data_IF_547467479659
#
_entry.id   IF_547467479659
#
_cell.length_a   1.000
_cell.length_b   1.000
_cell.length_c   1.000
_cell.angle_alpha   90.00
_cell.angle_beta   90.00
_cell.angle_gamma   90.00
#
_symmetry.space_group_name_H-M   'P 1'
#
loop_
_entity.id
_entity.type
_entity.pdbx_description
1 polymer ?
#
# COMPACT_ATOMS: atom_id res chain seq x y z
N UNK A 1 -19.50 11.04 6.12
CA UNK A 1 -18.28 11.27 5.16
C UNK A 1 -17.18 11.30 6.04
N UNK A 2 -16.40 10.95 6.88
CA UNK A 2 -15.82 11.39 8.11
C UNK A 2 -14.44 10.67 8.40
N UNK A 3 -14.36 10.11 6.68
CA UNK A 3 -13.34 8.99 6.63
C UNK A 3 -11.82 9.16 6.24
N UNK A 4 -11.38 10.53 6.26
CA UNK A 4 -10.18 10.83 5.83
C UNK A 4 -9.20 10.98 6.46
N UNK A 5 -8.94 11.41 7.48
CA UNK A 5 -7.56 11.61 8.61
C UNK A 5 -7.19 10.06 9.00
N UNK A 6 -7.83 9.40 9.47
CA UNK A 6 -8.07 8.09 9.90
C UNK A 6 -7.04 6.92 8.88
N UNK A 7 -7.65 7.46 7.72
CA UNK A 7 -6.94 6.17 6.50
C UNK A 7 -5.92 6.70 6.29
N UNK A 8 -5.13 8.66 6.05
CA UNK A 8 -4.07 8.17 5.95
C UNK A 8 -3.02 8.12 6.68
N UNK A 9 -3.80 8.50 8.54
CA UNK A 9 -2.62 8.00 9.35
C UNK A 9 -2.43 6.32 9.01
N UNK A 10 -3.47 5.27 9.02
CA UNK A 10 -3.59 3.41 8.82
C UNK A 10 -2.69 3.68 7.61
N UNK A 11 -2.41 4.42 6.48
CA UNK A 11 -1.74 4.30 5.09
C UNK A 11 -0.20 4.32 5.71
N UNK A 12 0.00 5.74 6.54
CA UNK A 12 1.79 6.13 6.64
C UNK A 12 2.04 4.88 7.54
N UNK A 13 1.12 4.11 8.70
CA UNK A 13 1.87 3.34 9.59
C UNK A 13 1.66 1.59 8.53
N UNK A 14 1.23 1.64 7.99
CA UNK A 14 1.58 0.37 6.57
C UNK A 14 2.54 0.65 5.74
N UNK A 15 2.90 2.09 5.41
CA UNK A 15 4.27 2.42 4.40
C UNK A 15 5.54 2.23 5.01
N UNK A 16 5.47 2.50 6.31
CA UNK A 16 6.39 2.65 7.68
C UNK A 16 6.94 1.21 7.87
N UNK A 17 5.93 0.31 8.10
CA UNK A 17 6.46 -1.24 8.01
C UNK A 17 6.42 -1.55 7.03
N UNK A 18 6.22 -1.62 5.65
CA UNK A 18 6.59 -2.07 4.68
C UNK A 18 7.85 -1.54 4.21
N UNK A 19 8.45 -0.08 4.22
CA UNK A 19 9.91 0.28 4.40
C UNK A 19 10.85 -0.83 5.42
N UNK A 20 10.37 -0.32 6.74
CA UNK A 20 11.09 -1.36 7.44
C UNK A 20 11.10 -2.53 7.45
N UNK A 21 10.30 -3.67 7.05
CA UNK A 21 10.54 -5.17 6.65
C UNK A 21 11.32 -4.81 5.17
N UNK A 22 11.13 -4.21 4.18
CA UNK A 22 12.00 -3.74 3.35
C UNK A 22 13.30 -4.29 3.48
N UNK A 23 13.80 -2.97 4.08
CA UNK A 23 15.08 -2.72 5.02
C UNK A 23 15.98 -3.97 5.46
N UNK A 24 15.00 -4.24 6.36
CA UNK A 24 15.28 -5.56 6.94
C UNK A 24 15.45 -7.14 5.89
N UNK A 25 15.06 -7.19 4.86
CA UNK A 25 14.74 -8.49 3.83
C UNK A 25 14.06 -9.29 4.28
N UNK A 26 12.55 -8.87 5.67
CA UNK A 26 11.43 -9.68 6.61
C UNK A 26 10.35 -10.20 5.55
N UNK A 27 10.33 -10.79 4.37
CA UNK A 27 9.73 -11.36 3.13
C UNK A 27 8.54 -11.93 3.66
N UNK A 28 8.08 -12.87 5.13
CA UNK A 28 6.89 -13.03 5.37
C UNK A 28 6.04 -11.84 5.93
N UNK A 29 7.09 -10.97 6.61
CA UNK A 29 6.48 -9.51 7.13
C UNK A 29 5.77 -8.61 5.67
N UNK A 30 6.88 -8.56 4.76
CA UNK A 30 6.47 -7.94 3.28
C UNK A 30 4.93 -8.23 3.11
N UNK A 31 4.97 -9.74 2.67
CA UNK A 31 3.34 -10.23 1.77
C UNK A 31 2.48 -10.33 2.79
N UNK A 32 2.72 -10.31 4.28
CA UNK A 32 1.11 -10.11 5.06
C UNK A 32 1.02 -8.44 4.86
N UNK A 33 2.11 -7.46 5.38
CA UNK A 33 1.83 -5.82 5.21
C UNK A 33 0.78 -5.47 4.06
N UNK A 34 1.25 -6.29 2.92
CA UNK A 34 1.11 -6.00 1.20
C UNK A 34 -0.02 -6.60 1.03
N UNK A 35 -0.34 -8.16 1.03
CA UNK A 35 -1.64 -8.88 1.40
C UNK A 35 -2.75 -8.81 1.94
N UNK A 36 -2.85 -8.37 3.07
CA UNK A 36 -3.65 -8.25 4.13
C UNK A 36 -4.15 -6.32 4.29
N UNK A 37 -3.13 -6.11 4.99
CA UNK A 37 -3.40 -4.55 5.57
C UNK A 37 -3.64 -3.95 4.59
N UNK A 38 -2.57 -3.99 3.62
CA UNK A 38 -2.54 -2.78 2.88
C UNK A 38 -3.59 -2.85 1.50
N UNK A 39 -4.33 -3.95 1.06
CA UNK A 39 -5.52 -4.23 0.15
C UNK A 39 -6.63 -4.08 1.16
N UNK A 40 -6.87 -4.39 2.64
CA UNK A 40 -7.58 -4.16 3.66
C UNK A 40 -7.93 -2.40 3.23
N UNK A 41 -6.80 -1.69 3.68
CA UNK A 41 -6.93 0.13 3.44
C UNK A 41 -7.23 0.33 2.33
N UNK A 42 -6.99 -0.43 0.95
CA UNK A 42 -7.01 0.08 -0.07
C UNK A 42 -8.74 -0.07 -0.07
N UNK A 43 -9.32 -1.08 -0.01
CA UNK A 43 -11.26 -1.18 -0.61
C UNK A 43 -11.34 -0.30 0.61
N UNK A 44 -11.17 0.10 1.87
CA UNK A 44 -11.86 1.15 2.67
C UNK A 44 -11.94 2.41 2.67
N UNK A 45 -10.42 2.95 1.79
CA UNK A 45 -10.27 4.09 0.66
C UNK A 45 -10.91 3.64 -1.28
N UNK A 46 -11.20 2.57 -1.16
CA UNK A 46 -12.12 3.04 -2.41
C UNK A 46 -10.76 2.77 -3.70
N UNK A 47 -9.65 2.68 -3.03
CA UNK A 47 -8.58 2.65 -3.95
C UNK A 47 -8.92 0.76 -4.61
N UNK A 48 -10.09 0.37 -5.46
CA UNK A 48 -9.95 -1.15 -5.96
C UNK A 48 -9.28 -1.49 -6.69
N UNK A 49 -8.24 -0.34 -7.95
CA UNK A 49 -7.26 -0.65 -8.47
C UNK A 49 -6.15 -1.26 -7.49
N UNK A 50 -5.59 -0.76 -6.51
CA UNK A 50 -4.45 -0.98 -5.06
C UNK A 50 -4.64 -2.57 -4.94
N UNK A 51 -5.93 -2.38 -4.34
CA UNK A 51 -6.58 -3.97 -3.76
C UNK A 51 -6.81 -4.92 -4.82
N UNK A 52 -6.72 -4.70 -5.81
CA UNK A 52 -6.64 -5.71 -7.19
C UNK A 52 -5.56 -5.83 -7.20
N UNK A 53 -4.66 -5.59 -7.39
CA UNK A 53 -3.46 -5.30 -7.74
C UNK A 53 -1.66 -6.53 -6.36
N UNK A 54 -2.44 -6.00 -5.27
CA UNK A 54 -2.02 -6.51 -4.34
C UNK A 54 -2.54 -7.85 -3.80
N UNK A 55 -3.75 -8.24 -4.14
CA UNK A 55 -4.31 -9.59 -4.48
C UNK A 55 -3.72 -10.46 -5.85
N UNK A 56 -3.45 -9.80 -6.62
CA UNK A 56 -2.92 -10.34 -7.88
C UNK A 56 -1.07 -10.58 -7.58
N UNK A 57 -0.90 -9.68 -7.29
CA UNK A 57 0.77 -10.22 -6.85
C UNK A 57 1.02 -11.43 -6.31
N UNK A 58 -0.09 -11.82 -5.41
CA UNK A 58 0.29 -13.21 -4.41
C UNK A 58 -0.42 -14.66 -4.99
N UNK A 59 -1.62 -14.32 -6.02
CA UNK A 59 -2.71 -14.87 -5.97
C UNK A 59 -2.15 -15.61 -7.82
N UNK A 60 -1.81 -14.68 -8.11
CA UNK A 60 -0.88 -14.97 -9.73
C UNK A 60 0.22 -16.04 -9.73
N UNK A 61 0.94 -16.04 -8.23
CA UNK A 61 2.02 -16.59 -8.18
C UNK A 61 3.17 -16.13 -9.43
N UNK A 62 3.10 -15.61 -9.85
CA UNK A 62 4.08 -15.11 -11.06
C UNK A 62 5.49 -14.97 -10.86
N UNK A 63 6.04 -15.37 -10.02
CA UNK A 63 7.25 -15.19 -9.53
C UNK A 63 8.48 -16.47 -9.32
N UNK A 64 9.42 -16.08 -10.30
CA UNK A 64 10.24 -17.06 -10.67
C UNK A 64 11.51 -17.29 -9.45
N UNK A 65 12.07 -16.05 -8.75
CA UNK A 65 12.65 -15.63 -7.86
C UNK A 65 12.14 -14.94 -6.80
N UNK A 66 13.20 -14.73 -5.16
CA UNK A 66 12.86 -14.00 -4.23
C UNK A 66 13.09 -12.14 -4.89
N UNK A 67 14.05 -11.74 -5.58
CA UNK A 67 13.91 -10.73 -6.44
C UNK A 67 12.72 -10.40 -7.29
N UNK A 68 12.21 -11.05 -8.10
CA UNK A 68 10.95 -10.86 -8.76
C UNK A 68 9.70 -10.05 -7.99
N UNK A 69 9.83 -10.81 -6.51
CA UNK A 69 8.85 -10.67 -6.21
C UNK A 69 9.08 -9.24 -4.98
N UNK A 70 10.32 -9.11 -4.76
CA UNK A 70 10.73 -7.73 -4.56
C UNK A 70 10.37 -6.52 -5.17
N UNK A 71 10.29 -6.74 -6.60
CA UNK A 71 10.32 -5.54 -7.74
C UNK A 71 9.14 -5.47 -7.72
N UNK A 72 7.75 -6.54 -7.80
CA UNK A 72 6.63 -6.20 -7.73
C UNK A 72 6.25 -5.39 -6.27
N UNK A 73 6.57 -6.27 -4.86
CA UNK A 73 6.49 -4.97 -3.64
C UNK A 73 6.68 -3.95 -3.86
N UNK A 74 7.65 -3.46 -4.45
CA UNK A 74 8.48 -2.65 -4.53
C UNK A 74 7.39 -1.75 -5.29
N UNK A 75 6.82 -1.66 -6.48
CA UNK A 75 6.14 -1.56 -7.12
C UNK A 75 4.43 -0.74 -6.60
N UNK A 76 4.08 -1.99 -5.60
CA UNK A 76 2.89 -1.45 -4.78
C UNK A 76 3.19 -0.50 -3.80
N UNK A 77 4.54 -0.79 -2.97
CA UNK A 77 4.80 0.29 -2.26
C UNK A 77 4.16 1.74 -2.84
N UNK A 78 5.30 1.89 -3.94
CA UNK A 78 4.99 3.08 -4.75
C UNK A 78 3.74 3.98 -5.12
N UNK A 79 2.72 2.72 -5.82
CA UNK A 79 1.73 3.29 -5.49
C UNK A 79 0.82 3.53 -4.35
N UNK A 80 0.72 2.62 -3.39
CA UNK A 80 0.94 3.55 -2.32
C UNK A 80 1.34 4.80 -1.31
N UNK A 81 2.20 4.83 -1.78
CA UNK A 81 2.73 6.63 -1.76
C UNK A 81 2.20 7.40 -2.71
N UNK A 82 1.83 7.15 -4.32
CA UNK A 82 1.33 7.92 -4.58
C UNK A 82 -0.19 8.14 -4.45
N UNK A 83 -0.72 6.78 -3.85
CA UNK A 83 -1.93 7.06 -3.14
C UNK A 83 -2.59 8.13 -1.71
N UNK A 84 -1.35 7.93 -1.09
CA UNK A 84 -1.05 9.15 -0.11
C UNK A 84 -1.15 10.38 -0.21
N UNK A 85 0.10 10.77 -1.51
CA UNK A 85 0.22 12.28 -1.85
C UNK A 85 -0.65 12.68 -2.75
N UNK A 86 -2.04 12.11 -3.04
CA UNK A 86 -3.19 12.05 -3.97
C UNK A 86 -3.92 12.19 -2.58
N UNK A 87 -4.35 12.15 -1.75
CA UNK A 87 -5.20 12.22 -0.36
C UNK A 87 -4.68 13.15 -0.10
N UNK A 88 -2.89 13.37 0.50
CA UNK A 88 -2.79 14.93 0.95
C UNK A 88 -3.17 16.06 0.41
N UNK A 89 -3.03 15.80 -1.02
CA UNK A 89 -3.26 16.89 -2.10
C UNK A 89 -4.84 17.59 -2.21
N UNK A 90 -5.34 16.37 -2.23
CA UNK A 90 -7.01 16.64 -2.28
C UNK A 90 -7.36 17.34 -0.88
N UNK A 91 -7.04 16.77 0.50
CA UNK A 91 -7.59 17.29 1.63
C UNK A 91 -6.74 18.99 1.76
N UNK A 92 -5.64 19.44 1.28
CA UNK A 92 -4.86 20.65 1.16
C UNK A 92 -5.66 21.64 0.50
N UNK A 93 -6.14 21.26 -0.74
CA UNK A 93 -7.26 21.96 -1.76
C UNK A 93 -8.66 22.58 -0.87
N UNK A 94 -8.94 21.22 -0.29
CA UNK A 94 -10.22 21.57 0.69
C UNK A 94 -9.73 22.86 1.38
N UNK A 95 -8.90 22.35 2.38
CA UNK A 95 -8.34 23.43 3.31
C UNK A 95 -8.09 24.77 3.16
N UNK A 96 -8.13 25.21 1.78
CA UNK A 96 -7.83 26.53 0.99
C UNK A 96 -8.82 27.07 0.24
N UNK A 97 -10.16 26.36 -0.07
CA UNK A 97 -11.00 27.00 -0.06
C UNK A 97 -12.25 27.50 0.57
#
# INVERSE_FOLDING_TARGET
MNTEPRLVLELEDILAELHAARRTGDLGRLVLLSYFQLRRWARAAGHQILASRTSDLFLACPFGSRDDLLVGLDALIDEAERARARYEASAASVAAA
#
